data_IF_814828290281
#
_entry.id   IF_814828290281
#
_cell.length_a   1.000
_cell.length_b   1.000
_cell.length_c   1.000
_cell.angle_alpha   90.00
_cell.angle_beta   90.00
_cell.angle_gamma   90.00
#
_symmetry.space_group_name_H-M   'P 1'
#
loop_
_entity.id
_entity.type
_entity.pdbx_description
1 polymer ?
#
# COMPACT_ATOMS: atom_id res chain seq x y z
N UNK A 1 11.43 -10.67 -4.48
CA UNK A 1 12.52 -9.94 -3.55
C UNK A 1 11.48 -8.66 -2.96
N UNK A 2 11.42 -7.77 -3.84
CA UNK A 2 10.56 -6.34 -3.42
C UNK A 2 9.61 -6.85 -2.35
N UNK A 3 8.31 -7.58 -3.21
CA UNK A 3 7.14 -7.86 -2.09
C UNK A 3 7.50 -8.13 -1.13
N UNK A 4 8.80 -9.29 -0.50
CA UNK A 4 8.62 -9.57 0.65
C UNK A 4 9.69 -8.30 1.54
N UNK A 5 10.39 -7.94 0.82
CA UNK A 5 11.04 -6.67 1.55
C UNK A 5 9.63 -5.58 2.08
N UNK A 6 9.39 -5.44 1.21
CA UNK A 6 7.87 -4.15 1.37
C UNK A 6 7.35 -4.94 2.85
N UNK A 7 6.85 -5.94 2.88
CA UNK A 7 6.16 -7.10 4.23
C UNK A 7 6.59 -7.02 5.10
N UNK A 8 8.12 -6.96 5.09
CA UNK A 8 9.00 -7.03 6.24
C UNK A 8 9.50 -5.70 6.50
N UNK A 9 9.75 -4.67 5.60
CA UNK A 9 10.26 -3.03 6.50
C UNK A 9 8.48 -2.61 7.08
N UNK A 10 7.55 -2.62 6.21
CA UNK A 10 6.67 -2.43 7.09
C UNK A 10 5.91 -3.15 8.50
N UNK A 11 6.23 -3.82 8.29
CA UNK A 11 5.94 -4.89 9.13
C UNK A 11 7.25 -4.40 10.69
N UNK A 12 7.92 -4.60 10.65
CA UNK A 12 9.38 -4.32 11.30
C UNK A 12 9.16 -2.64 11.87
N UNK A 13 8.37 -1.88 11.17
CA UNK A 13 8.80 -0.13 11.61
C UNK A 13 6.82 -0.06 12.15
N UNK A 14 5.93 -1.09 11.93
CA UNK A 14 4.66 -0.58 12.48
C UNK A 14 4.93 -1.58 14.35
N UNK A 15 5.87 -2.93 14.33
CA UNK A 15 6.16 -3.26 15.50
C UNK A 15 7.07 -2.53 16.52
N UNK A 16 7.43 -1.12 15.93
CA UNK A 16 8.57 -0.60 16.86
C UNK A 16 7.28 0.87 16.92
N UNK A 17 5.92 0.72 16.71
CA UNK A 17 5.00 1.85 16.93
C UNK A 17 5.14 2.76 16.26
N UNK A 18 5.94 2.71 14.81
CA UNK A 18 6.22 3.28 13.71
C UNK A 18 5.61 3.66 12.50
N UNK A 19 5.07 4.57 12.02
CA UNK A 19 4.59 4.86 10.58
C UNK A 19 5.05 5.64 9.91
N UNK A 20 5.39 5.28 8.59
CA UNK A 20 6.35 6.42 7.64
C UNK A 20 5.44 7.20 6.98
N UNK A 21 3.70 6.99 6.64
CA UNK A 21 2.74 7.91 6.04
C UNK A 21 3.26 8.16 4.56
N UNK A 22 4.16 7.90 3.99
CA UNK A 22 4.61 8.26 2.55
C UNK A 22 5.83 7.00 1.84
N UNK A 23 5.63 5.82 2.36
CA UNK A 23 6.41 4.72 1.60
C UNK A 23 6.11 4.84 0.11
N UNK A 24 6.53 5.75 -0.44
CA UNK A 24 6.36 5.31 -1.98
C UNK A 24 8.20 4.96 -2.67
N UNK A 25 8.16 4.45 -3.87
CA UNK A 25 9.35 3.95 -3.94
C UNK A 25 10.80 4.44 -4.12
N UNK A 26 9.79 6.24 -4.33
CA UNK A 26 11.02 7.47 -4.89
C UNK A 26 11.91 7.36 -2.93
N UNK A 27 11.13 6.75 -1.84
CA UNK A 27 11.39 6.76 0.09
C UNK A 27 11.69 5.43 -0.09
N UNK A 28 12.35 4.59 -1.16
CA UNK A 28 12.91 3.49 -0.67
C UNK A 28 13.83 3.17 -1.56
N UNK A 29 15.44 2.79 -1.04
CA UNK A 29 16.41 2.69 -1.62
C UNK A 29 16.77 1.06 -1.54
N UNK A 30 17.27 0.34 -1.73
CA UNK A 30 17.86 -0.65 -2.07
C UNK A 30 19.58 -1.31 -2.34
N UNK A 31 20.13 -2.28 -1.90
CA UNK A 31 21.48 -2.74 -2.50
C UNK A 31 21.18 -3.56 -3.31
N UNK A 32 20.21 -4.43 -3.56
CA UNK A 32 19.44 -5.33 -4.48
C UNK A 32 19.11 -6.43 -3.89
N UNK A 33 19.46 -6.91 -2.36
CA UNK A 33 19.38 -7.69 -1.37
C UNK A 33 17.90 -7.28 -0.87
N UNK A 34 18.13 -5.93 0.20
CA UNK A 34 17.20 -6.03 1.24
C UNK A 34 16.54 -4.22 0.34
N UNK A 35 15.49 -4.01 1.23
CA UNK A 35 14.90 -2.61 0.86
C UNK A 35 14.99 -2.04 2.28
N UNK A 36 15.32 -0.22 1.89
CA UNK A 36 16.04 0.23 3.15
C UNK A 36 14.90 1.44 3.01
N UNK A 37 13.74 2.03 4.18
CA UNK A 37 12.91 2.89 4.11
C UNK A 37 13.33 4.12 4.22
N UNK A 38 13.50 5.36 3.53
CA UNK A 38 13.97 6.59 3.90
C UNK A 38 13.10 7.86 3.58
N UNK A 39 13.58 8.49 4.22
CA UNK A 39 12.48 10.05 4.34
C UNK A 39 11.44 9.79 5.26
N UNK A 40 11.73 10.11 6.61
CA UNK A 40 10.71 10.19 7.68
C UNK A 40 10.32 11.72 7.86
N UNK A 41 10.41 12.26 6.98
CA UNK A 41 9.68 13.66 7.00
C UNK A 41 8.38 13.52 7.09
N UNK A 42 7.37 13.21 7.11
CA UNK A 42 5.79 12.40 7.08
C UNK A 42 5.88 11.57 8.17
N UNK A 43 6.53 10.36 9.56
CA UNK A 43 6.86 9.92 10.00
C UNK A 43 6.03 9.86 11.07
N UNK A 44 5.41 9.34 12.10
CA UNK A 44 4.61 10.09 13.27
C UNK A 44 4.85 8.59 13.77
N UNK A 45 5.38 8.73 15.48
CA UNK A 45 5.89 7.48 16.30
C UNK A 45 5.10 7.05 17.66
N UNK A 46 4.17 6.60 17.78
CA UNK A 46 3.63 6.25 19.14
C UNK A 46 4.60 6.55 20.42
N UNK A 47 6.33 6.51 20.07
CA UNK A 47 7.13 7.31 21.58
C UNK A 47 7.48 8.16 21.74
N UNK A 48 6.68 9.31 20.69
CA UNK A 48 6.57 10.94 21.37
C UNK A 48 5.51 11.09 21.92
N UNK A 49 5.40 12.28 21.88
CA UNK A 49 4.53 13.35 22.99
C UNK A 49 3.82 13.25 22.03
N UNK A 50 2.90 12.10 22.35
CA UNK A 50 1.36 12.87 21.05
C UNK A 50 0.34 13.40 21.63
N UNK A 51 -0.37 14.53 20.98
CA UNK A 51 -1.52 15.24 21.30
C UNK A 51 -2.57 13.64 21.38
N UNK A 52 -3.78 13.55 22.03
CA UNK A 52 -5.13 13.22 22.00
C UNK A 52 -5.42 12.52 20.79
N UNK A 53 -5.25 13.55 19.54
CA UNK A 53 -5.51 13.87 18.14
C UNK A 53 -4.51 12.60 17.44
N UNK A 54 -3.42 12.82 17.78
CA UNK A 54 -2.51 11.89 16.87
C UNK A 54 -2.41 10.47 17.41
N UNK A 55 -2.61 10.71 18.40
CA UNK A 55 -2.63 8.65 19.50
C UNK A 55 -4.04 8.54 18.74
N UNK A 56 -5.11 9.12 18.53
CA UNK A 56 -6.43 8.06 17.86
C UNK A 56 -5.79 7.86 16.68
N UNK A 57 -5.35 9.43 15.47
CA UNK A 57 -4.68 8.96 14.07
C UNK A 57 -3.87 7.81 13.96
N UNK A 58 -2.60 7.98 15.24
CA UNK A 58 -1.40 6.23 14.80
C UNK A 58 -2.80 5.40 14.78
N UNK A 59 -3.73 5.74 15.65
CA UNK A 59 -4.24 3.89 16.13
C UNK A 59 -5.40 3.36 14.92
N UNK A 60 -6.15 4.45 14.43
CA UNK A 60 -6.85 4.04 13.13
C UNK A 60 -6.25 3.88 11.90
N UNK A 61 -4.88 4.39 11.89
CA UNK A 61 -3.86 4.21 10.56
C UNK A 61 -3.03 3.01 10.56
N UNK A 62 -2.91 2.60 11.64
CA UNK A 62 -1.59 1.34 11.72
C UNK A 62 -1.42 0.59 11.03
N UNK A 63 -2.62 -0.38 9.99
CA UNK A 63 -2.45 -0.37 8.51
C UNK A 63 -1.53 0.25 7.55
N UNK A 64 -1.80 1.55 7.29
CA UNK A 64 -1.67 2.47 6.46
C UNK A 64 -0.44 1.97 5.58
N UNK A 65 0.93 1.81 6.23
CA UNK A 65 2.14 1.80 5.57
C UNK A 65 1.77 0.08 4.71
N UNK A 66 1.61 -1.01 5.34
CA UNK A 66 1.07 -1.88 4.49
C UNK A 66 0.01 -2.08 3.10
N UNK A 67 -1.06 -1.17 3.68
CA UNK A 67 -1.81 -1.04 2.82
C UNK A 67 -1.37 0.01 1.60
N UNK A 68 -0.39 0.85 1.37
CA UNK A 68 0.20 2.08 0.78
C UNK A 68 1.02 1.21 -0.18
N UNK A 69 1.96 0.36 0.82
CA UNK A 69 2.99 -0.17 -0.82
C UNK A 69 2.79 -1.22 -1.31
N UNK A 70 1.39 -2.19 -0.67
CA UNK A 70 0.64 -2.86 -1.35
C UNK A 70 0.48 -2.55 -2.71
N UNK A 71 -0.63 -1.36 -2.29
CA UNK A 71 -1.23 -0.64 -3.47
C UNK A 71 0.11 0.09 -4.72
N UNK A 72 0.70 0.51 -4.09
CA UNK A 72 1.47 1.45 -4.89
C UNK A 72 2.62 -0.11 -5.80
N UNK A 73 2.79 -1.01 -5.64
CA UNK A 73 3.40 -2.10 -5.92
C UNK A 73 2.47 -2.64 -6.89
N UNK A 74 1.00 -2.90 -7.09
CA UNK A 74 0.32 -3.03 -7.76
C UNK A 74 0.10 -2.46 -9.17
N UNK A 75 -0.29 -0.78 -8.21
CA UNK A 75 -0.22 0.15 -9.49
C UNK A 75 1.04 0.21 -10.51
N UNK A 76 2.41 0.28 -9.76
CA UNK A 76 3.65 -0.03 -10.37
C UNK A 76 3.76 -1.16 -12.12
N UNK A 77 3.26 -2.23 -10.73
CA UNK A 77 3.50 -3.45 -11.73
C UNK A 77 2.63 -3.34 -12.65
N UNK A 78 1.46 -2.91 -12.60
CA UNK A 78 0.16 -2.47 -14.01
C UNK A 78 0.46 -1.53 -15.05
N UNK A 79 1.19 -0.14 -14.63
CA UNK A 79 2.02 0.51 -15.46
C UNK A 79 2.99 0.17 -15.80
N UNK A 80 3.95 -0.16 -15.43
CA UNK A 80 5.15 -1.25 -16.26
C UNK A 80 4.87 -2.13 -17.11
N UNK A 81 4.13 -3.44 -17.00
CA UNK A 81 3.96 -4.72 -17.92
C UNK A 81 2.94 -4.27 -18.62
N UNK A 82 1.45 -3.35 -18.60
CA UNK A 82 0.58 -3.33 -19.59
C UNK A 82 0.43 -1.63 -20.09
N UNK A 83 2.19 -1.45 -20.10
CA UNK A 83 2.43 -0.07 -21.05
C UNK A 83 1.32 1.13 -20.36
N UNK A 84 0.56 0.87 -19.17
CA UNK A 84 -0.58 1.83 -18.84
C UNK A 84 0.02 3.10 -17.87
N UNK A 85 2.08 3.76 -17.68
CA UNK A 85 1.96 4.87 -17.57
C UNK A 85 1.14 5.69 -16.92
N UNK A 86 1.00 6.42 -17.84
CA UNK A 86 -0.21 7.89 -17.97
C UNK A 86 -1.62 7.64 -17.48
N UNK A 87 -2.79 6.02 -18.15
CA UNK A 87 -3.77 6.33 -17.92
C UNK A 87 -4.20 5.86 -16.34
N UNK A 88 -4.38 6.58 -15.35
CA UNK A 88 -4.98 5.92 -14.39
C UNK A 88 -6.42 5.36 -14.23
N UNK A 89 -7.04 5.80 -14.77
CA UNK A 89 -8.37 5.15 -14.44
C UNK A 89 -8.50 3.69 -15.14
N UNK A 90 -8.11 3.02 -16.74
CA UNK A 90 -7.79 2.09 -17.06
C UNK A 90 -6.77 1.36 -15.84
N UNK A 91 -6.09 1.63 -15.22
CA UNK A 91 -4.91 0.88 -14.09
C UNK A 91 -6.28 0.97 -12.34
N UNK A 92 -7.46 1.58 -12.62
CA UNK A 92 -8.09 1.65 -11.36
C UNK A 92 -8.77 0.48 -11.39
N UNK A 93 -9.46 0.62 -13.23
CA UNK A 93 -10.54 -0.51 -13.70
C UNK A 93 -9.80 -1.91 -13.34
N UNK A 94 -8.24 -2.20 -14.01
CA UNK A 94 -7.54 -3.31 -14.08
C UNK A 94 -7.32 -3.86 -12.95
N UNK A 95 -7.40 -3.15 -11.79
CA UNK A 95 -7.28 -3.48 -10.06
C UNK A 95 -8.24 -3.58 -9.70
N UNK A 96 -9.55 -3.19 -10.24
CA UNK A 96 -11.15 -3.86 -10.06
C UNK A 96 -10.84 -5.16 -9.97
N UNK A 97 -11.18 -5.19 -11.32
CA UNK A 97 -11.14 -6.45 -11.91
C UNK A 97 -10.40 -7.40 -11.39
N UNK A 98 -9.18 -7.45 -10.92
CA UNK A 98 -7.96 -8.25 -10.51
C UNK A 98 -8.98 -8.34 -8.77
N UNK A 99 -9.32 -7.64 -8.51
CA UNK A 99 -10.05 -7.43 -6.48
C UNK A 99 -11.19 -8.40 -6.98
N UNK A 100 -11.73 -8.59 -8.20
CA UNK A 100 -13.18 -9.29 -8.38
C UNK A 100 -13.17 -11.27 -8.39
N UNK A 101 -11.57 -11.32 -8.87
CA UNK A 101 -11.33 -12.18 -9.17
C UNK A 101 -10.77 -13.11 -10.73
N UNK A 102 -10.73 -11.50 -11.45
CA UNK A 102 -10.24 -11.78 -12.87
C UNK A 102 -8.90 -11.95 -12.73
N UNK A 103 -8.08 -13.05 -13.38
CA UNK A 103 -6.88 -13.07 -13.64
C UNK A 103 -6.05 -12.24 -14.66
N UNK A 104 -4.89 -11.96 -13.58
CA UNK A 104 -4.00 -10.87 -15.07
C UNK A 104 -3.27 -11.89 -15.91
N UNK A 105 -3.44 -11.51 -16.98
CA UNK A 105 -3.22 -11.93 -18.49
C UNK A 105 -2.49 -11.49 -18.74
N UNK A 106 -1.50 -12.12 -19.68
CA UNK A 106 -0.23 -11.29 -20.83
C UNK A 106 0.88 -10.90 -20.29
N UNK A 107 1.42 -11.39 -19.04
CA UNK A 107 2.49 -10.90 -17.98
C UNK A 107 3.17 -12.58 -17.40
N UNK A 108 4.19 -12.17 -16.71
CA UNK A 108 4.81 -12.97 -16.29
C UNK A 108 4.10 -13.40 -14.79
N UNK A 109 4.23 -15.07 -14.63
CA UNK A 109 3.22 -15.86 -13.74
C UNK A 109 3.62 -15.22 -12.60
N UNK A 110 4.67 -15.31 -12.19
CA UNK A 110 5.28 -13.92 -11.07
C UNK A 110 4.66 -12.81 -10.38
N UNK A 111 4.60 -12.28 -11.37
CA UNK A 111 4.06 -11.03 -11.23
C UNK A 111 2.28 -11.01 -11.17
N UNK A 112 1.54 -11.82 -12.25
CA UNK A 112 0.73 -12.04 -11.96
C UNK A 112 -0.22 -12.79 -10.55
N UNK A 113 0.86 -13.50 -9.86
CA UNK A 113 0.19 -14.21 -8.24
C UNK A 113 0.00 -13.09 -7.64
N UNK A 114 1.21 -12.00 -7.82
CA UNK A 114 1.65 -10.72 -7.05
C UNK A 114 0.30 -9.93 -7.14
N UNK A 115 -0.31 -9.45 -8.34
CA UNK A 115 -1.24 -8.72 -8.89
C UNK A 115 -2.55 -9.20 -8.16
N UNK A 116 -2.81 -10.80 -8.27
CA UNK A 116 -4.20 -11.40 -7.88
C UNK A 116 -4.58 -10.85 -6.25
N UNK A 117 -2.75 -11.42 -5.58
CA UNK A 117 -2.95 -11.29 -4.33
C UNK A 117 -2.98 -10.30 -3.60
N UNK A 118 -2.73 -9.26 -4.01
CA UNK A 118 -2.56 -7.65 -3.25
C UNK A 118 -3.88 -6.43 -4.09
N UNK A 119 -4.30 -7.21 -5.23
CA UNK A 119 -5.53 -6.13 -5.96
C UNK A 119 -6.87 -5.81 -4.94
N UNK A 120 -6.95 -6.77 -4.03
CA UNK A 120 -8.11 -6.41 -3.36
C UNK A 120 -7.63 -4.79 -2.35
N UNK A 121 -6.66 -5.47 -1.93
CA UNK A 121 -5.90 -4.26 -0.91
C UNK A 121 -6.02 -3.09 -1.87
N UNK A 122 -5.23 -3.26 -2.72
CA UNK A 122 -5.37 -1.68 -4.02
C UNK A 122 -6.29 -1.30 -4.00
N UNK A 123 -7.33 -2.23 -4.26
CA UNK A 123 -9.12 -1.65 -4.53
C UNK A 123 -9.53 -0.97 -3.80
N UNK A 124 -9.33 -1.53 -2.69
CA UNK A 124 -9.67 -0.49 -0.94
C UNK A 124 -9.28 0.58 -0.49
N UNK A 125 -7.75 0.34 -0.84
CA UNK A 125 -6.75 2.16 -0.80
C UNK A 125 -7.13 2.87 -1.94
N UNK A 126 -7.11 2.38 -2.97
CA UNK A 126 -6.89 3.12 -3.98
C UNK A 126 -8.69 3.71 -4.07
N UNK A 127 -9.32 3.70 -3.73
CA UNK A 127 -11.09 3.64 -3.29
C UNK A 127 -10.83 4.91 -2.40
N UNK A 128 -10.48 4.92 -1.29
CA UNK A 128 -10.09 5.40 -0.19
C UNK A 128 -9.41 6.57 -0.73
N UNK A 129 -8.29 6.53 -1.19
CA UNK A 129 -7.32 7.90 -1.87
C UNK A 129 -7.95 8.63 -2.75
N UNK A 130 -9.32 8.21 -3.78
CA UNK A 130 -9.91 8.83 -4.95
C UNK A 130 -10.91 9.68 -4.14
N UNK A 131 -11.98 8.88 -3.19
CA UNK A 131 -12.15 10.00 -2.08
C UNK A 131 -11.92 11.23 -1.47
N UNK A 132 -10.77 10.56 -1.00
CA UNK A 132 -9.92 11.48 -0.11
C UNK A 132 -9.22 12.50 -0.39
N UNK A 133 -8.98 12.48 -2.05
CA UNK A 133 -8.23 13.43 -3.01
C UNK A 133 -9.51 14.23 -3.88
N UNK A 134 -10.64 14.04 -3.91
CA UNK A 134 -11.57 14.68 -4.95
C UNK A 134 -12.83 15.45 -4.34
N UNK A 135 -13.25 14.43 -3.06
CA UNK A 135 -14.34 14.94 -2.25
C UNK A 135 -14.67 15.48 -1.33
N UNK A 136 -13.84 14.57 -0.63
CA UNK A 136 -13.99 15.36 0.97
C UNK A 136 -11.89 14.77 1.70
N UNK A 137 -11.25 15.95 1.82
CA UNK A 137 -10.38 15.66 3.22
C UNK A 137 -10.80 15.10 4.40
N UNK A 138 -11.78 14.57 4.68
CA UNK A 138 -12.12 14.16 6.27
C UNK A 138 -12.06 12.91 6.45
N UNK A 139 -12.45 12.38 4.86
CA UNK A 139 -12.86 11.04 4.52
C UNK A 139 -12.21 9.94 5.33
N UNK A 140 -12.59 9.11 6.26
CA UNK A 140 -11.86 7.96 7.33
C UNK A 140 -10.84 7.07 6.43
N UNK A 141 -10.25 6.83 6.92
CA UNK A 141 -9.03 5.63 6.19
C UNK A 141 -9.75 4.31 6.76
N UNK A 142 -9.55 3.31 6.03
CA UNK A 142 -10.81 2.01 6.30
C UNK A 142 -9.58 1.12 7.12
N UNK A 143 -9.50 1.51 7.58
CA UNK A 143 -8.41 0.31 8.15
C UNK A 143 -8.17 -0.96 9.24
N UNK A 144 -10.07 -1.33 9.35
CA UNK A 144 -10.56 -2.29 9.70
C UNK A 144 -10.27 -3.19 8.54
N UNK A 145 -10.76 -2.59 7.06
CA UNK A 145 -11.06 -3.22 6.30
C UNK A 145 -9.58 -4.00 5.20
N UNK A 146 -8.79 -3.13 5.55
CA UNK A 146 -7.48 -3.04 5.08
C UNK A 146 -6.38 -4.24 5.67
N UNK A 147 -6.94 -3.81 6.82
CA UNK A 147 -6.09 -5.06 8.08
C UNK A 147 -6.70 -6.44 7.84
N UNK A 148 -8.26 -6.51 7.36
CA UNK A 148 -8.50 -7.82 6.74
C UNK A 148 -8.14 -8.21 5.83
N UNK A 149 -8.40 -7.89 5.08
CA UNK A 149 -7.80 -8.21 3.44
C UNK A 149 -5.93 -8.33 3.58
N UNK A 150 -5.47 -7.51 4.23
CA UNK A 150 -3.77 -8.24 4.55
C UNK A 150 -3.65 -9.15 5.02
N UNK A 151 -4.95 -9.71 6.56
CA UNK A 151 -5.04 -10.97 6.76
C UNK A 151 -5.18 -11.82 6.23
N UNK A 152 -5.68 -12.19 4.89
CA UNK A 152 -6.41 -12.93 3.96
C UNK A 152 -5.20 -13.40 2.89
N UNK A 153 -4.18 -12.48 2.44
CA UNK A 153 -3.01 -12.63 2.19
C UNK A 153 -2.21 -13.48 3.16
N UNK A 154 -2.24 -14.92 2.39
CA UNK A 154 -0.74 -16.20 3.04
C UNK A 154 0.41 -15.67 2.16
N UNK A 155 1.41 -15.21 2.99
CA UNK A 155 2.50 -14.97 1.96
C UNK A 155 3.79 -16.59 2.65
#
# INVERSE_FOLDING_TARGET
MVERELAVGTRFMNSRGLLHLDAHFENILTDGRCLYFADYGLALSCEFDLSPTEVTFFDQHRSYDRGYTATYLVNWLIAALYRLRADRETRAEMVRAFAEGEPPEGIPAQAAAILTRHAPVAAAMGSFMRVFQQDSRTTRYPDQEIRRLLSDQIL
#
